data_IF_167453191733
#
_entry.id   IF_167453191733
#
_cell.length_a   1.000
_cell.length_b   1.000
_cell.length_c   1.000
_cell.angle_alpha   90.00
_cell.angle_beta   90.00
_cell.angle_gamma   90.00
#
_symmetry.space_group_name_H-M   'P 1'
#
loop_
_entity.id
_entity.type
_entity.pdbx_description
1 polymer ?
#
# COMPACT_ATOMS: atom_id res chain seq x y z
N UNK A 1 46.64 76.57 -58.51
CA UNK A 1 46.43 76.48 -57.74
C UNK A 1 45.05 75.99 -56.98
N UNK A 2 45.40 74.49 -56.80
CA UNK A 2 43.98 73.59 -56.63
C UNK A 2 43.52 73.13 -54.96
N UNK A 3 42.73 73.53 -54.30
CA UNK A 3 42.38 73.58 -53.09
C UNK A 3 41.31 72.63 -53.27
N UNK A 4 42.18 71.88 -51.81
CA UNK A 4 41.45 70.10 -51.87
C UNK A 4 40.60 70.53 -50.80
N UNK A 5 39.47 70.11 -50.81
CA UNK A 5 38.38 70.04 -49.82
C UNK A 5 38.17 68.91 -49.15
N UNK A 6 38.63 68.97 -47.68
CA UNK A 6 38.74 68.05 -47.21
C UNK A 6 37.12 67.12 -46.74
N UNK A 7 36.69 66.23 -46.77
CA UNK A 7 35.39 65.28 -46.74
C UNK A 7 35.56 65.00 -44.95
N UNK A 8 34.87 65.53 -44.35
CA UNK A 8 35.01 65.00 -42.81
C UNK A 8 34.07 64.00 -42.91
N UNK A 9 33.98 62.54 -42.74
CA UNK A 9 33.79 60.98 -42.20
C UNK A 9 32.94 61.99 -40.57
N UNK A 10 31.34 61.51 -41.23
CA UNK A 10 30.83 61.08 -40.19
C UNK A 10 30.90 59.80 -38.92
N UNK A 11 31.32 59.74 -38.30
CA UNK A 11 31.23 58.62 -37.19
C UNK A 11 29.76 58.07 -37.06
N UNK A 12 29.89 56.85 -37.76
CA UNK A 12 28.54 55.75 -37.50
C UNK A 12 28.65 55.25 -36.06
N UNK A 13 27.48 56.29 -35.05
CA UNK A 13 27.44 55.66 -34.15
C UNK A 13 26.66 54.11 -33.82
N UNK A 14 27.59 53.71 -33.24
CA UNK A 14 27.47 52.03 -33.10
C UNK A 14 26.10 51.62 -32.21
N UNK A 15 24.80 50.96 -32.80
CA UNK A 15 23.61 50.98 -32.14
C UNK A 15 24.08 49.57 -31.03
N UNK A 16 24.28 49.59 -30.18
CA UNK A 16 24.75 48.87 -29.11
C UNK A 16 23.23 47.52 -29.01
N UNK A 17 23.04 46.82 -29.66
CA UNK A 17 22.20 45.77 -29.51
C UNK A 17 22.17 45.09 -27.83
N UNK A 18 21.56 45.81 -27.25
CA UNK A 18 21.13 45.36 -25.71
C UNK A 18 19.78 44.48 -26.07
N UNK A 19 20.56 43.25 -26.26
CA UNK A 19 19.49 42.38 -26.33
C UNK A 19 19.38 41.88 -24.61
N UNK A 20 18.41 42.50 -23.96
CA UNK A 20 18.20 42.26 -23.28
C UNK A 20 17.78 40.59 -22.89
N UNK A 21 18.61 40.14 -22.39
CA UNK A 21 18.18 37.86 -21.69
C UNK A 21 16.74 38.08 -21.20
N UNK A 22 16.15 37.76 -21.89
CA UNK A 22 14.59 37.97 -20.63
C UNK A 22 14.80 36.22 -19.96
N UNK A 23 15.19 36.55 -18.58
CA UNK A 23 14.89 35.68 -17.57
C UNK A 23 13.94 34.76 -18.00
N UNK A 24 14.11 33.26 -18.19
CA UNK A 24 14.02 31.89 -18.56
C UNK A 24 12.47 32.07 -17.09
N UNK A 25 11.61 32.15 -17.38
CA UNK A 25 10.71 32.27 -16.91
C UNK A 25 9.99 30.95 -16.64
N UNK A 26 10.79 30.36 -15.26
CA UNK A 26 10.59 29.06 -15.05
C UNK A 26 9.34 28.63 -14.37
N UNK A 27 8.34 28.34 -15.03
CA UNK A 27 6.82 28.42 -14.53
C UNK A 27 7.10 27.19 -13.66
N UNK A 28 7.43 26.82 -12.30
CA UNK A 28 7.31 25.86 -11.43
C UNK A 28 5.40 25.51 -11.23
N UNK A 29 5.12 24.41 -12.28
CA UNK A 29 3.58 24.09 -11.67
C UNK A 29 3.68 23.60 -10.64
N UNK A 30 2.08 23.94 -9.68
CA UNK A 30 1.94 23.74 -8.33
C UNK A 30 1.76 22.65 -8.31
N UNK A 31 2.64 21.26 -7.50
CA UNK A 31 2.75 20.19 -7.03
C UNK A 31 1.34 19.80 -6.73
N UNK A 32 0.82 20.43 -5.74
CA UNK A 32 -0.75 20.09 -5.35
C UNK A 32 -1.72 21.03 -5.55
N UNK A 33 -2.54 20.53 -6.37
CA UNK A 33 -3.63 21.07 -7.09
C UNK A 33 -5.16 21.63 -5.81
N UNK A 34 -5.39 22.28 -5.62
CA UNK A 34 -6.50 21.95 -5.01
C UNK A 34 -7.93 22.13 -5.40
N UNK A 35 -9.07 21.08 -5.32
CA UNK A 35 -10.65 20.66 -5.95
C UNK A 35 -11.28 21.18 -5.05
N UNK A 36 -12.37 20.64 -5.24
CA UNK A 36 -13.84 21.31 -4.38
C UNK A 36 -13.64 19.93 -3.59
N UNK A 37 -13.57 18.67 -3.80
CA UNK A 37 -13.75 17.24 -2.96
C UNK A 37 -12.34 17.03 -2.09
N UNK A 38 -11.22 17.70 -3.15
CA UNK A 38 -10.25 17.13 -2.29
C UNK A 38 -8.74 18.08 -3.14
N UNK A 39 -7.57 17.27 -3.25
CA UNK A 39 -6.37 17.78 -3.76
C UNK A 39 -5.80 17.21 -4.62
N UNK A 40 -5.60 16.95 -5.75
CA UNK A 40 -4.55 16.69 -7.19
C UNK A 40 -3.31 16.42 -6.70
N UNK A 41 -2.49 15.10 -6.48
CA UNK A 41 -1.17 15.94 -6.03
C UNK A 41 0.04 15.11 -7.02
N UNK A 42 0.66 15.73 -7.82
CA UNK A 42 2.12 15.24 -8.63
C UNK A 42 3.38 15.12 -7.72
N UNK A 43 3.39 13.68 -7.49
CA UNK A 43 4.78 13.62 -6.98
C UNK A 43 5.93 14.05 -7.72
N UNK A 44 6.65 14.51 -6.43
CA UNK A 44 8.25 14.89 -7.34
C UNK A 44 8.96 13.48 -7.97
N UNK A 45 10.04 13.84 -8.72
CA UNK A 45 11.07 12.92 -9.26
C UNK A 45 11.94 11.99 -8.22
N UNK A 46 12.55 13.09 -7.05
CA UNK A 46 12.71 12.64 -5.48
C UNK A 46 12.19 11.78 -4.68
N UNK A 47 10.73 12.33 -4.91
CA UNK A 47 9.49 11.25 -4.12
C UNK A 47 9.59 10.01 -4.51
N UNK A 48 9.45 9.90 -6.24
CA UNK A 48 9.59 8.78 -6.87
C UNK A 48 10.73 7.81 -6.23
N UNK A 49 11.58 8.42 -6.70
CA UNK A 49 12.75 7.77 -6.71
C UNK A 49 13.27 6.99 -5.16
N UNK A 50 13.09 7.81 -4.25
CA UNK A 50 13.53 7.45 -3.26
C UNK A 50 12.36 6.41 -2.73
N UNK A 51 10.81 6.09 -3.58
CA UNK A 51 10.31 5.45 -3.18
C UNK A 51 10.17 4.04 -3.88
N UNK A 52 9.87 2.72 -2.83
CA UNK A 52 10.12 1.23 -3.31
C UNK A 52 8.59 0.65 -3.39
N UNK A 53 7.78 1.00 -3.43
CA UNK A 53 6.51 0.86 -3.21
C UNK A 53 5.36 1.73 -3.49
N UNK A 54 4.07 1.88 -4.16
CA UNK A 54 3.39 2.50 -3.96
C UNK A 54 2.93 2.87 -2.48
N UNK A 55 2.93 2.58 -1.40
CA UNK A 55 2.46 2.45 -0.14
C UNK A 55 3.90 3.15 0.64
N UNK A 56 4.84 3.41 -0.32
CA UNK A 56 6.35 4.48 0.02
C UNK A 56 5.88 5.59 -0.13
N UNK A 57 5.25 5.71 -1.28
CA UNK A 57 5.28 6.82 -2.03
C UNK A 57 4.00 7.64 -1.79
N UNK A 58 3.20 6.80 -1.27
CA UNK A 58 1.67 7.26 -0.48
C UNK A 58 2.05 7.78 0.69
N UNK A 59 2.90 7.06 1.59
CA UNK A 59 3.29 7.69 3.05
C UNK A 59 4.42 8.85 3.00
N UNK A 60 4.67 9.36 1.54
CA UNK A 60 5.77 10.30 1.25
C UNK A 60 5.18 11.09 0.98
N UNK A 61 3.70 11.50 0.93
CA UNK A 61 2.52 12.34 0.08
C UNK A 61 1.66 12.90 1.09
N UNK A 62 1.91 12.73 2.68
CA UNK A 62 1.33 12.63 3.45
C UNK A 62 -0.05 13.41 3.90
N UNK A 63 -0.64 12.56 2.94
CA UNK A 63 -2.18 12.69 2.96
C UNK A 63 -3.16 12.96 4.13
N UNK A 64 -3.59 13.91 4.38
CA UNK A 64 -4.60 14.50 5.62
C UNK A 64 -5.84 13.09 6.05
N UNK A 65 -5.74 13.26 7.13
CA UNK A 65 -6.52 12.09 7.76
C UNK A 65 -6.08 10.63 7.31
N UNK A 66 -5.04 10.45 6.67
CA UNK A 66 -4.56 9.00 6.20
C UNK A 66 -3.54 8.57 6.90
N UNK A 67 -3.54 7.36 7.33
CA UNK A 67 -2.42 6.59 7.93
C UNK A 67 -1.79 5.55 6.70
N UNK A 68 -0.30 5.41 6.23
CA UNK A 68 0.09 4.55 5.31
C UNK A 68 0.51 3.47 6.65
N UNK A 69 0.42 2.29 6.87
CA UNK A 69 1.80 1.16 7.62
C UNK A 69 2.36 0.76 6.16
N UNK A 70 3.78 1.00 5.93
CA UNK A 70 4.41 0.45 5.01
C UNK A 70 4.60 -1.24 5.49
N UNK A 71 4.97 -1.30 6.29
CA UNK A 71 5.40 -2.85 6.94
C UNK A 71 4.01 -3.65 7.36
N UNK A 72 2.96 -2.83 7.61
CA UNK A 72 1.74 -3.92 7.96
C UNK A 72 1.29 -3.61 6.07
N UNK A 73 1.18 -3.04 5.52
CA UNK A 73 1.12 -3.16 3.74
C UNK A 73 -0.57 -2.33 4.05
N UNK A 74 -0.61 -1.37 5.25
CA UNK A 74 -2.36 -0.92 5.13
C UNK A 74 -2.49 0.51 5.26
N UNK A 75 -3.47 0.89 4.68
CA UNK A 75 -4.15 2.27 4.40
C UNK A 75 -5.51 2.55 5.35
N UNK A 76 -5.40 3.56 6.67
CA UNK A 76 -6.07 3.41 6.82
C UNK A 76 -6.95 4.96 7.32
N UNK A 77 -8.21 5.21 8.03
CA UNK A 77 -8.08 7.06 8.23
C UNK A 77 -7.79 6.90 10.10
N UNK A 78 -7.49 8.29 10.10
CA UNK A 78 -6.94 8.40 11.42
C UNK A 78 -8.34 9.16 12.20
N UNK A 79 -9.42 9.37 11.90
CA UNK A 79 -10.58 9.91 12.13
C UNK A 79 -11.76 9.66 12.09
N UNK A 80 -11.77 8.18 12.35
CA UNK A 80 -12.95 6.91 12.48
C UNK A 80 -14.13 7.59 12.01
N UNK A 81 -14.19 8.12 10.46
CA UNK A 81 -15.25 8.60 9.76
C UNK A 81 -15.90 7.83 9.06
N UNK A 82 -14.79 6.61 8.57
CA UNK A 82 -14.81 5.42 7.78
C UNK A 82 -13.94 5.00 6.88
N UNK A 83 -13.87 4.51 6.07
CA UNK A 83 -13.45 3.78 5.04
C UNK A 83 -12.17 4.42 3.75
N UNK A 84 -11.24 3.87 3.83
CA UNK A 84 -10.17 4.45 2.90
C UNK A 84 -10.62 3.47 1.58
N UNK A 85 -10.78 4.20 0.45
CA UNK A 85 -11.22 3.28 -0.90
C UNK A 85 -10.06 3.91 -1.64
N UNK A 86 -8.74 2.50 -2.48
CA UNK A 86 -8.17 3.09 -3.07
C UNK A 86 -8.79 2.67 -4.66
N UNK A 87 -8.28 3.17 -5.54
CA UNK A 87 -8.64 3.36 -6.73
C UNK A 87 -7.30 3.49 -8.06
N UNK A 88 -7.28 2.56 -8.80
CA UNK A 88 -5.94 3.09 -9.74
C UNK A 88 -6.56 2.93 -10.55
N UNK A 89 -5.90 4.24 -11.83
CA UNK A 89 -6.99 4.70 -12.97
C UNK A 89 -8.47 4.60 -12.86
N UNK A 90 -9.30 5.09 -12.11
CA UNK A 90 -10.79 5.08 -11.41
C UNK A 90 -11.15 3.53 -10.93
N UNK A 91 -10.33 2.68 -11.35
CA UNK A 91 -10.64 1.45 -11.05
C UNK A 91 -10.68 0.73 -9.43
N UNK A 92 -11.50 0.25 -8.70
CA UNK A 92 -11.45 -0.37 -7.40
C UNK A 92 -10.17 -0.82 -7.72
N UNK A 93 -9.20 -0.55 -6.81
CA UNK A 93 -8.10 -1.36 -6.16
C UNK A 93 -7.92 -2.16 -4.68
N UNK A 94 -7.31 -3.14 -4.35
CA UNK A 94 -6.83 -3.50 -3.30
C UNK A 94 -5.49 -3.11 -2.77
N UNK A 95 -5.07 -3.67 -1.59
CA UNK A 95 -3.74 -3.57 -1.14
C UNK A 95 -2.71 -3.92 -1.96
N UNK A 96 -2.36 -5.19 -2.30
CA UNK A 96 -1.47 -6.07 -3.03
C UNK A 96 -1.75 -5.01 -4.38
N UNK A 97 -2.58 -4.68 -5.22
CA UNK A 97 -2.65 -3.59 -6.04
C UNK A 97 -1.50 -2.49 -6.01
N UNK A 98 -2.01 -2.13 -4.74
CA UNK A 98 -1.14 -0.65 -4.61
C UNK A 98 0.62 -1.32 -4.26
N UNK A 99 0.92 -2.17 -3.68
CA UNK A 99 1.80 -3.38 -3.56
C UNK A 99 2.79 -3.30 -4.94
N UNK A 100 1.85 -3.75 -6.08
CA UNK A 100 2.44 -4.16 -7.43
C UNK A 100 2.73 -2.85 -8.32
N UNK A 101 2.27 -1.67 -7.68
CA UNK A 101 2.52 -0.32 -8.19
C UNK A 101 3.83 0.03 -8.75
N UNK A 102 4.04 0.04 -10.04
CA UNK A 102 5.38 0.38 -10.35
C UNK A 102 5.28 1.99 -10.31
N UNK A 103 6.05 2.53 -9.18
CA UNK A 103 6.72 3.98 -8.49
C UNK A 103 6.45 5.19 -9.51
N UNK A 104 7.53 4.60 -10.53
CA UNK A 104 7.67 5.37 -11.67
C UNK A 104 6.98 5.61 -12.82
N UNK A 105 5.72 4.86 -12.66
CA UNK A 105 4.70 4.78 -13.69
C UNK A 105 3.49 5.80 -13.22
N UNK A 106 3.45 6.19 -12.03
CA UNK A 106 2.35 7.28 -11.22
C UNK A 106 2.76 8.76 -11.88
N UNK A 107 2.06 8.67 -12.29
CA UNK A 107 1.68 10.21 -12.64
C UNK A 107 1.18 11.26 -11.53
N UNK A 108 0.04 11.36 -11.10
CA UNK A 108 -0.44 11.93 -9.81
C UNK A 108 -1.34 11.24 -8.99
N UNK A 109 -1.84 11.76 -8.06
CA UNK A 109 -2.82 10.94 -6.72
C UNK A 109 -3.22 11.89 -6.80
N UNK A 110 -4.82 11.38 -7.16
CA UNK A 110 -6.11 12.01 -6.45
C UNK A 110 -6.44 11.90 -5.11
N UNK A 111 -6.56 12.70 -4.22
CA UNK A 111 -7.16 12.48 -2.73
C UNK A 111 -8.60 13.28 -2.98
N UNK A 112 -9.49 12.37 -2.40
CA UNK A 112 -10.70 12.70 -2.26
C UNK A 112 -10.91 12.55 -0.88
N UNK A 113 -11.12 13.98 -0.10
CA UNK A 113 -11.45 14.01 1.64
C UNK A 113 -13.06 14.18 1.66
N UNK A 114 -14.23 14.79 0.66
CA UNK A 114 -15.12 14.29 0.50
C UNK A 114 -15.93 13.57 -1.13
N UNK A 115 -15.52 12.54 -0.34
CA UNK A 115 -16.29 11.37 -1.78
C UNK A 115 -17.97 11.27 -1.50
N UNK A 116 -18.61 11.92 -2.40
CA UNK A 116 -20.17 11.78 -2.26
C UNK A 116 -20.50 10.03 -2.27
N UNK A 117 -21.68 10.13 -2.16
CA UNK A 117 -22.25 8.84 -1.87
C UNK A 117 -22.16 7.30 -3.48
N UNK A 118 -21.37 8.27 -4.36
CA UNK A 118 -20.82 7.42 -5.77
C UNK A 118 -20.04 6.43 -4.60
N UNK A 119 -19.46 6.54 -4.33
CA UNK A 119 -17.88 5.51 -3.60
C UNK A 119 -18.73 4.32 -2.56
N UNK A 120 -19.86 4.83 -2.03
CA UNK A 120 -20.16 3.81 -0.89
C UNK A 120 -20.90 4.98 0.34
N UNK A 121 -21.49 4.01 1.31
CA UNK A 121 -21.71 4.79 2.47
C UNK A 121 -20.53 4.83 3.36
N UNK A 122 -20.24 3.99 3.70
CA UNK A 122 -18.72 3.78 4.69
C UNK A 122 -17.54 4.38 3.95
N UNK A 123 -17.90 5.03 3.04
CA UNK A 123 -16.47 5.53 2.19
C UNK A 123 -16.15 7.04 2.59
N UNK A 124 -14.91 7.17 3.92
CA UNK A 124 -14.91 8.77 4.25
C UNK A 124 -13.78 9.26 3.03
N UNK A 125 -12.68 8.67 2.66
CA UNK A 125 -12.24 9.25 1.97
C UNK A 125 -11.36 8.10 0.37
N UNK A 126 -11.30 8.64 -0.40
CA UNK A 126 -11.21 7.68 -1.39
C UNK A 126 -9.43 8.61 -2.38
N UNK A 127 -8.46 7.32 -2.46
CA UNK A 127 -7.14 7.60 -3.45
C UNK A 127 -7.05 7.29 -4.83
N UNK A 128 -6.90 7.62 -5.81
CA UNK A 128 -6.91 7.57 -6.70
C UNK A 128 -5.73 7.83 -7.48
N UNK A 129 -4.70 6.89 -7.64
CA UNK A 129 -3.53 6.71 -8.18
C UNK A 129 -3.39 6.48 -9.63
N UNK A 130 -3.02 7.80 -10.53
CA UNK A 130 -3.69 7.50 -11.57
C UNK A 130 -1.86 7.40 -12.18
N UNK A 131 -1.68 6.24 -13.29
CA UNK A 131 -0.51 6.02 -13.46
C UNK A 131 -0.32 6.44 -15.23
N UNK A 132 0.63 6.45 -15.54
CA UNK A 132 0.97 6.02 -16.98
C UNK A 132 0.69 4.79 -17.53
N UNK A 133 0.25 4.09 -18.16
CA UNK A 133 -0.15 3.05 -19.04
C UNK A 133 0.93 2.97 -20.27
N UNK A 134 2.30 1.88 -20.14
CA UNK A 134 2.90 1.65 -20.74
C UNK A 134 2.20 0.72 -21.92
N UNK A 135 1.91 1.09 -23.17
CA UNK A 135 1.78 -0.19 -23.89
C UNK A 135 2.15 -1.30 -24.13
N UNK A 136 3.12 -1.22 -23.71
CA UNK A 136 3.98 -2.78 -23.57
C UNK A 136 4.81 -2.87 -22.69
N UNK A 137 5.16 -3.39 -21.72
CA UNK A 137 6.49 -4.03 -20.58
C UNK A 137 5.75 -4.94 -19.64
N UNK A 138 6.60 -4.68 -18.63
CA UNK A 138 6.09 -5.21 -17.21
C UNK A 138 6.98 -5.22 -15.86
N UNK A 139 6.79 -6.04 -14.92
CA UNK A 139 7.25 -5.22 -13.52
C UNK A 139 7.76 -6.89 -13.30
N UNK A 140 8.62 -7.00 -12.22
CA UNK A 140 8.70 -7.89 -11.14
C UNK A 140 9.36 -7.58 -9.85
N UNK A 141 8.76 -7.88 -9.01
CA UNK A 141 9.06 -7.76 -7.19
C UNK A 141 9.69 -8.43 -6.31
N UNK A 142 9.68 -8.34 -5.57
CA UNK A 142 9.84 -9.42 -3.91
C UNK A 142 10.03 -8.31 -2.88
N UNK A 143 9.35 -8.67 -1.98
CA UNK A 143 9.36 -8.35 -0.23
C UNK A 143 9.62 -9.21 0.54
N UNK A 144 10.73 -9.45 0.84
CA UNK A 144 11.09 -10.60 2.04
C UNK A 144 11.34 -10.37 3.48
N UNK A 145 10.06 -10.09 4.50
CA UNK A 145 10.25 -9.91 6.00
C UNK A 145 10.01 -11.05 6.80
N UNK A 146 11.38 -11.66 7.08
CA UNK A 146 12.22 -12.65 8.00
C UNK A 146 12.23 -12.19 9.60
N UNK A 147 11.93 -13.05 10.89
CA UNK A 147 12.73 -12.86 11.69
C UNK A 147 14.00 -13.51 11.90
N UNK A 148 14.75 -12.80 12.39
CA UNK A 148 16.66 -13.12 12.24
C UNK A 148 16.59 -14.59 13.23
N UNK A 149 15.73 -14.56 14.97
CA UNK A 149 15.75 -15.15 15.99
C UNK A 149 14.87 -16.17 15.99
N UNK A 150 13.44 -15.97 15.26
CA UNK A 150 12.14 -16.84 15.09
C UNK A 150 12.01 -17.35 14.05
N UNK A 151 11.43 -18.56 13.95
CA UNK A 151 10.41 -18.78 12.76
C UNK A 151 9.55 -18.41 12.16
N UNK A 152 9.54 -17.06 11.82
CA UNK A 152 8.21 -16.05 11.40
C UNK A 152 8.63 -15.37 10.37
N UNK A 153 7.81 -15.31 9.05
CA UNK A 153 8.19 -14.48 8.16
C UNK A 153 7.05 -14.36 6.84
N UNK A 154 7.29 -13.55 6.10
CA UNK A 154 6.28 -12.74 5.87
C UNK A 154 6.44 -12.61 4.05
N UNK A 155 6.84 -13.44 2.98
CA UNK A 155 7.65 -12.90 1.71
C UNK A 155 6.49 -12.90 0.61
N UNK A 156 6.41 -11.94 -0.20
CA UNK A 156 5.84 -11.74 -1.61
C UNK A 156 7.07 -12.17 -2.56
N UNK A 157 6.36 -12.34 -3.87
CA UNK A 157 6.99 -12.27 -5.24
C UNK A 157 5.27 -11.71 -6.37
N UNK A 158 6.18 -10.79 -7.00
CA UNK A 158 4.71 -10.50 -7.87
C UNK A 158 5.17 -10.00 -9.39
N UNK A 159 4.51 -9.97 -10.20
CA UNK A 159 4.85 -10.14 -11.60
C UNK A 159 3.57 -9.43 -12.18
N UNK A 160 4.02 -8.06 -12.98
CA UNK A 160 2.83 -6.96 -13.92
C UNK A 160 3.32 -7.52 -15.26
N UNK A 161 2.34 -7.98 -16.19
CA UNK A 161 2.49 -7.46 -17.68
C UNK A 161 1.70 -7.13 -18.60
N UNK A 162 2.15 -5.68 -19.30
CA UNK A 162 1.08 -5.07 -19.92
C UNK A 162 1.37 -5.44 -21.70
N UNK A 163 0.22 -5.41 -21.87
CA UNK A 163 0.23 -5.19 -23.71
C UNK A 163 -1.30 -5.09 -24.48
N UNK A 164 -0.59 -3.60 -25.19
CA UNK A 164 -1.80 -2.83 -25.04
C UNK A 164 -3.11 -2.59 -24.47
N UNK A 165 -3.84 -3.03 -24.66
CA UNK A 165 -5.20 -2.49 -23.69
C UNK A 165 -4.81 -3.42 -22.22
N UNK A 166 -4.13 -5.19 -22.16
CA UNK A 166 -4.52 -6.25 -21.61
C UNK A 166 -3.50 -5.79 -20.51
N UNK A 167 -3.61 -6.06 -19.55
CA UNK A 167 -2.36 -6.14 -17.86
C UNK A 167 -2.64 -7.75 -17.60
N UNK A 168 -1.80 -8.26 -17.07
CA UNK A 168 -2.06 -9.82 -16.52
C UNK A 168 -0.94 -9.04 -15.40
N UNK A 169 -1.64 -9.48 -13.76
CA UNK A 169 -0.65 -9.34 -12.76
C UNK A 169 -0.78 -10.23 -12.07
N UNK A 170 0.13 -11.04 -11.42
CA UNK A 170 0.51 -12.06 -10.35
C UNK A 170 1.26 -12.05 -9.28
N UNK A 171 0.34 -12.38 -8.30
CA UNK A 171 0.95 -12.22 -6.66
C UNK A 171 0.97 -13.59 -5.71
N UNK A 172 2.18 -13.94 -5.67
CA UNK A 172 2.24 -14.97 -4.41
C UNK A 172 2.80 -14.61 -3.40
N UNK A 173 1.92 -14.81 -2.24
CA UNK A 173 2.34 -14.23 -0.83
C UNK A 173 2.37 -14.95 0.14
N UNK A 174 3.41 -15.92 0.65
CA UNK A 174 3.53 -16.63 1.79
C UNK A 174 3.64 -15.74 3.25
N UNK A 175 2.75 -16.32 4.05
CA UNK A 175 3.10 -16.32 5.68
C UNK A 175 3.68 -17.21 6.22
N UNK A 176 4.46 -17.47 7.39
CA UNK A 176 4.80 -18.42 7.76
C UNK A 176 5.28 -18.13 9.46
N UNK A 177 4.99 -19.31 10.45
CA UNK A 177 5.11 -19.41 11.75
C UNK A 177 5.45 -20.50 12.30
N UNK A 178 6.39 -20.78 12.90
CA UNK A 178 6.97 -21.86 13.33
C UNK A 178 7.75 -21.86 14.84
N UNK A 179 6.59 -21.90 15.51
CA UNK A 179 7.04 -21.20 17.45
C UNK A 179 7.02 -22.63 17.55
N UNK A 180 8.22 -23.38 18.63
CA UNK A 180 8.11 -24.35 19.17
C UNK A 180 8.16 -24.31 20.59
N UNK A 181 7.61 -23.27 21.03
CA UNK A 181 8.13 -22.68 22.47
C UNK A 181 7.10 -21.90 22.71
N UNK A 182 5.82 -21.22 23.26
CA UNK A 182 5.36 -20.41 23.89
C UNK A 182 5.14 -20.44 24.98
N UNK A 183 5.49 -19.61 26.08
CA UNK A 183 4.60 -19.62 27.55
C UNK A 183 3.73 -17.89 27.41
N UNK A 184 2.88 -18.11 27.97
CA UNK A 184 1.57 -17.43 28.58
C UNK A 184 1.00 -17.50 29.79
N UNK A 185 1.29 -16.45 31.21
CA UNK A 185 0.36 -16.42 31.46
C UNK A 185 -0.47 -15.57 31.62
N UNK A 186 -1.92 -15.82 32.28
CA UNK A 186 -2.81 -15.14 32.37
C UNK A 186 -3.66 -14.91 33.89
N UNK A 187 -3.57 -13.81 34.44
CA UNK A 187 -4.88 -13.75 35.72
C UNK A 187 -5.31 -13.01 35.99
N UNK A 188 -6.81 -13.68 35.86
CA UNK A 188 -8.53 -12.77 35.66
C UNK A 188 -8.81 -12.68 36.95
N UNK A 189 -9.31 -11.55 37.48
CA UNK A 189 -10.26 -11.87 38.62
C UNK A 189 -11.39 -11.37 37.81
N UNK A 190 -12.85 -11.52 38.18
CA UNK A 190 -13.83 -11.51 38.37
C UNK A 190 -14.98 -10.74 39.34
N UNK A 191 -15.19 -10.05 39.60
CA UNK A 191 -16.30 -9.54 40.42
C UNK A 191 -17.94 -9.83 40.27
N UNK A 192 -18.60 -10.99 40.84
CA UNK A 192 -19.58 -11.59 40.47
C UNK A 192 -20.68 -10.52 41.24
N UNK A 193 -21.84 -10.85 40.42
CA UNK A 193 -23.04 -9.94 41.29
C UNK A 193 -23.42 -9.86 42.74
N UNK A 194 -23.07 -11.25 43.44
CA UNK A 194 -23.40 -11.58 44.28
C UNK A 194 -22.03 -10.88 45.55
N UNK A 195 -21.55 -10.77 44.79
CA UNK A 195 -20.20 -9.04 45.60
C UNK A 195 -18.84 -10.16 45.78
N UNK A 196 -19.35 -11.64 45.36
CA UNK A 196 -17.82 -12.34 45.50
C UNK A 196 -16.86 -12.81 44.64
N UNK A 197 -15.54 -12.46 45.00
CA UNK A 197 -14.09 -12.69 43.76
C UNK A 197 -14.27 -13.79 43.02
N UNK A 198 -13.55 -14.23 41.98
CA UNK A 198 -13.73 -15.44 41.11
C UNK A 198 -12.12 -15.05 40.37
N UNK A 199 -11.35 -16.04 41.15
CA UNK A 199 -9.81 -15.38 40.47
C UNK A 199 -9.78 -16.81 39.11
N UNK A 200 -9.56 -16.49 37.96
CA UNK A 200 -8.90 -17.76 37.02
C UNK A 200 -7.33 -17.86 36.46
N UNK A 201 -6.63 -18.56 36.59
CA UNK A 201 -5.58 -18.31 36.59
C UNK A 201 -5.03 -19.49 35.41
N UNK A 202 -4.15 -19.06 34.41
CA UNK A 202 -4.01 -19.67 33.20
C UNK A 202 -2.31 -19.62 32.80
N UNK A 203 -1.95 -20.62 32.80
CA UNK A 203 -0.61 -20.82 32.31
C UNK A 203 -0.75 -21.88 31.12
N UNK A 204 -0.01 -21.27 30.14
CA UNK A 204 0.27 -22.21 28.70
C UNK A 204 1.72 -22.15 28.75
N UNK A 205 2.51 -23.52 28.81
CA UNK A 205 3.73 -24.05 28.95
C UNK A 205 3.85 -25.11 27.75
N UNK A 206 4.89 -24.69 27.29
CA UNK A 206 5.50 -25.37 25.84
C UNK A 206 4.37 -25.55 24.45
N UNK A 207 3.70 -24.04 24.43
CA UNK A 207 3.04 -24.06 23.51
C UNK A 207 3.77 -23.82 22.07
N UNK A 208 3.34 -24.81 20.94
CA UNK A 208 4.00 -25.05 20.00
C UNK A 208 2.68 -24.50 18.71
N UNK A 209 3.43 -23.40 17.78
CA UNK A 209 2.84 -23.25 17.15
C UNK A 209 3.06 -23.64 15.29
N UNK A 210 2.40 -24.13 14.58
CA UNK A 210 3.22 -24.29 13.20
C UNK A 210 2.33 -23.41 12.04
N UNK A 211 2.16 -22.83 11.31
CA UNK A 211 1.39 -22.29 9.97
C UNK A 211 1.92 -22.21 9.07
N UNK A 212 1.45 -21.90 8.03
CA UNK A 212 1.95 -21.77 6.51
C UNK A 212 0.50 -21.30 6.10
N UNK A 213 0.70 -20.04 5.89
CA UNK A 213 -0.63 -19.13 5.08
C UNK A 213 0.03 -19.15 3.60
N UNK A 214 -0.44 -19.27 2.42
CA UNK A 214 -0.17 -19.24 1.06
C UNK A 214 -1.54 -18.34 0.24
N UNK A 215 -1.33 -17.27 -0.77
CA UNK A 215 -1.93 -16.74 -1.14
C UNK A 215 -1.32 -16.02 -2.70
N UNK A 216 -2.48 -17.30 -3.98
CA UNK A 216 -1.98 -17.09 -5.03
C UNK A 216 -2.96 -16.24 -6.06
N UNK A 217 -2.66 -14.86 -6.17
CA UNK A 217 -3.56 -14.07 -6.58
C UNK A 217 -3.56 -13.95 -8.30
N UNK A 218 -4.16 -13.87 -9.23
CA UNK A 218 -3.99 -13.49 -10.65
C UNK A 218 -5.26 -12.82 -11.01
N UNK A 219 -4.84 -11.72 -11.83
CA UNK A 219 -5.62 -10.36 -12.13
C UNK A 219 -5.57 -10.16 -13.16
N UNK A 220 -6.27 -10.06 -13.87
CA UNK A 220 -6.42 -9.54 -15.54
C UNK A 220 -7.82 -8.51 -15.88
N UNK A 221 -6.89 -7.24 -16.26
CA UNK A 221 -7.81 -6.14 -16.88
C UNK A 221 -7.43 -5.86 -18.16
N UNK A 222 -8.47 -6.07 -18.90
CA UNK A 222 -8.72 -5.22 -19.93
C UNK A 222 -8.87 -3.97 -19.87
N UNK A 223 -8.81 -3.11 -19.94
CA UNK A 223 -9.08 -1.65 -20.56
C UNK A 223 -9.13 -1.26 -21.76
N UNK A 224 -10.09 -0.45 -22.42
CA UNK A 224 -10.25 0.83 -23.54
C UNK A 224 -10.68 2.07 -22.54
N UNK A 225 -9.51 3.21 -22.23
CA UNK A 225 -10.18 4.29 -21.56
C UNK A 225 -11.84 5.05 -21.55
N UNK A 226 -12.44 5.06 -23.14
CA UNK A 226 -13.67 5.48 -23.82
C UNK A 226 -14.53 4.54 -23.46
N UNK A 227 -14.23 2.93 -23.59
CA UNK A 227 -15.48 2.54 -23.76
C UNK A 227 -15.67 1.21 -23.03
N UNK A 228 -15.04 0.28 -22.40
CA UNK A 228 -15.30 -0.71 -21.43
C UNK A 228 -14.12 -0.51 -20.33
N UNK A 229 -14.22 -1.42 -19.43
CA UNK A 229 -13.37 -2.03 -18.99
C UNK A 229 -13.54 -2.82 -18.17
N UNK A 230 -13.12 -4.59 -18.25
CA UNK A 230 -12.81 -5.74 -17.93
C UNK A 230 -11.84 -5.85 -17.01
N UNK A 231 -12.51 -6.65 -15.59
CA UNK A 231 -11.53 -6.94 -14.43
C UNK A 231 -11.86 -8.42 -14.15
N UNK A 232 -11.03 -9.13 -13.94
CA UNK A 232 -11.29 -10.70 -13.36
C UNK A 232 -10.11 -10.90 -12.25
N UNK A 233 -10.39 -11.14 -10.89
CA UNK A 233 -9.43 -11.78 -10.14
C UNK A 233 -10.22 -12.91 -9.92
N UNK A 234 -8.81 -14.18 -9.75
CA UNK A 234 -8.95 -15.35 -8.99
C UNK A 234 -8.20 -15.31 -7.94
N UNK A 235 -8.04 -15.61 -6.79
CA UNK A 235 -7.43 -15.56 -5.54
C UNK A 235 -7.61 -17.03 -5.09
N UNK A 236 -6.61 -17.31 -4.55
CA UNK A 236 -6.69 -18.71 -3.94
C UNK A 236 -5.68 -19.03 -2.80
N UNK A 237 -6.60 -19.18 -1.82
CA UNK A 237 -6.06 -19.26 -0.24
C UNK A 237 -5.62 -20.83 -0.31
N UNK A 238 -4.69 -20.99 0.61
CA UNK A 238 -3.87 -22.22 0.92
C UNK A 238 -3.32 -21.89 2.64
N UNK A 239 -4.19 -22.65 3.62
CA UNK A 239 -3.59 -22.50 4.80
C UNK A 239 -3.18 -24.19 4.97
N UNK A 240 -1.88 -24.67 5.59
CA UNK A 240 -1.45 -25.91 6.40
C UNK A 240 -1.51 -25.29 7.65
N UNK A 241 -1.71 -26.02 8.53
CA UNK A 241 -1.56 -25.48 9.96
C UNK A 241 -1.41 -27.16 10.61
N UNK A 242 0.15 -27.42 10.29
CA UNK A 242 0.27 -29.23 10.51
C UNK A 242 0.09 -29.77 11.78
N UNK A 243 0.37 -28.16 13.15
CA UNK A 243 0.68 -28.72 14.05
C UNK A 243 0.79 -27.77 14.85
N UNK A 244 -0.54 -27.69 15.71
CA UNK A 244 -0.15 -26.15 17.15
C UNK A 244 -0.68 -27.52 18.23
N UNK A 245 0.21 -27.31 19.47
CA UNK A 245 -0.45 -28.23 20.47
C UNK A 245 -0.18 -27.05 21.94
N UNK A 246 -0.82 -27.14 22.63
CA UNK A 246 -0.12 -26.57 24.30
C UNK A 246 -0.82 -27.26 25.01
N UNK A 247 0.10 -27.36 26.02
CA UNK A 247 -0.46 -27.30 27.71
C UNK A 247 -0.81 -26.26 28.28
N UNK A 248 -1.98 -26.40 28.95
CA UNK A 248 -2.46 -25.34 30.16
C UNK A 248 -2.69 -25.55 30.88
N UNK A 249 -2.55 -25.12 32.18
CA UNK A 249 -2.84 -25.12 33.43
C UNK A 249 -3.66 -24.63 34.32
N UNK A 250 -5.28 -24.75 34.05
CA UNK A 250 -6.02 -24.18 34.60
C UNK A 250 -6.05 -24.00 35.91
N UNK A 251 -6.38 -22.99 37.01
CA UNK A 251 -6.87 -22.86 38.17
C UNK A 251 -8.06 -21.97 38.56
N UNK A 252 -8.67 -22.45 39.01
CA UNK A 252 -9.96 -21.71 39.60
C UNK A 252 -10.15 -21.39 40.95
N UNK A 253 -10.48 -20.50 41.72
CA UNK A 253 -10.51 -20.05 43.44
C UNK A 253 -11.08 -21.37 43.77
N UNK A 254 -10.61 -21.95 44.60
CA UNK A 254 -11.24 -22.80 45.68
C UNK A 254 -10.92 -24.29 45.02
N UNK A 255 -10.19 -24.46 43.84
CA UNK A 255 -9.99 -25.56 43.14
C UNK A 255 -8.71 -25.88 42.77
N UNK A 256 -8.25 -27.52 42.79
CA UNK A 256 -6.91 -27.59 42.74
C UNK A 256 -7.03 -27.65 41.18
N UNK A 257 -5.67 -26.63 40.36
CA UNK A 257 -4.96 -26.95 39.17
C UNK A 257 -5.24 -27.95 38.51
N UNK A 258 -5.31 -28.36 37.35
CA UNK A 258 -5.70 -28.91 35.82
C UNK A 258 -4.73 -28.82 34.84
N UNK A 259 -4.58 -29.56 34.28
CA UNK A 259 -4.36 -29.83 32.84
C UNK A 259 -5.21 -29.56 32.05
N UNK A 260 -5.19 -28.74 30.65
CA UNK A 260 -5.98 -29.12 29.62
C UNK A 260 -4.75 -28.86 28.03
N UNK A 261 -4.85 -30.35 27.62
CA UNK A 261 -3.83 -30.18 26.32
C UNK A 261 -5.15 -29.98 25.49
N UNK A 262 -4.55 -29.02 24.73
CA UNK A 262 -5.34 -28.65 23.29
C UNK A 262 -3.94 -29.01 21.77
N UNK A 263 -4.62 -30.01 21.18
CA UNK A 263 -4.04 -29.97 19.76
C UNK A 263 -4.96 -29.67 18.89
N UNK A 264 -4.38 -29.13 17.51
CA UNK A 264 -5.27 -28.92 16.27
C UNK A 264 -4.54 -29.43 15.12
N UNK A 265 -4.73 -29.32 14.06
CA UNK A 265 -4.38 -29.80 12.88
C UNK A 265 -5.57 -29.14 11.63
N UNK A 266 -5.19 -28.53 10.85
CA UNK A 266 -5.59 -28.13 9.67
C UNK A 266 -5.02 -27.85 8.63
N UNK A 267 -6.20 -28.08 7.38
CA UNK A 267 -5.89 -27.54 6.22
C UNK A 267 -7.01 -27.08 4.95
N UNK A 268 -6.54 -26.20 4.45
CA UNK A 268 -7.80 -25.34 3.83
C UNK A 268 -7.44 -24.65 2.65
N UNK A 269 -8.39 -24.66 1.65
CA UNK A 269 -7.70 -24.38 0.06
C UNK A 269 -9.36 -23.16 0.19
N UNK A 270 -9.25 -22.57 -0.71
CA UNK A 270 -10.21 -21.50 -0.74
C UNK A 270 -10.05 -20.75 -1.60
N UNK A 271 -10.61 -21.11 -3.06
CA UNK A 271 -10.72 -20.25 -4.45
C UNK A 271 -11.98 -19.49 -4.30
N UNK A 272 -11.64 -18.27 -4.85
CA UNK A 272 -12.52 -16.90 -5.46
C UNK A 272 -12.42 -16.38 -6.42
N UNK A 273 -13.27 -16.38 -7.17
CA UNK A 273 -13.45 -15.39 -8.98
C UNK A 273 -14.48 -14.36 -8.34
N UNK A 274 -13.67 -13.23 -8.56
CA UNK A 274 -14.34 -11.77 -8.84
C UNK A 274 -13.88 -11.71 -10.79
N UNK A 275 -15.43 -11.20 -10.91
CA UNK A 275 -15.49 -10.53 -12.28
C UNK A 275 -16.18 -9.07 -12.04
#
# INVERSE_FOLDING_TARGET
LISCAEISAQEIQKVSNDSIALQEVVVKAARVVNKEDGKLIFPSDIQKQRSFSGFSLLGKLALPHIRVDEAGRSISATDNKGEVQIRINGILANMHDVQMLDVASIMSVDYIDSPGVRYGKNIAYVIDIHTRRASSGGSLGFNLTNALTTKLGSNDVYASVNRGKSQLNILYEQTYVDNKASEYNEDAQYLLHDGSEYQISRKIMHGATRNYDNTLQLKYNLADSALYVFQTTLTTDFCNQPYTSNEMWFSESGKPAYPVYRTSKGRDFTPALDL
#
